data_IF_171526868519
#
_entry.id   IF_171526868519
#
_cell.length_a   1.000
_cell.length_b   1.000
_cell.length_c   1.000
_cell.angle_alpha   90.00
_cell.angle_beta   90.00
_cell.angle_gamma   90.00
#
_symmetry.space_group_name_H-M   'P 1'
#
loop_
_entity.id
_entity.type
_entity.pdbx_description
1 polymer ?
#
# COMPACT_ATOMS: atom_id res chain seq x y z
N UNK A 1 -31.50 -2.27 3.59
CA UNK A 1 -30.88 -1.90 4.33
C UNK A 1 -29.86 -1.20 3.91
N UNK A 2 -30.02 0.07 4.14
CA UNK A 2 -28.87 1.39 4.04
C UNK A 2 -28.40 1.21 5.46
N UNK A 3 -27.04 1.86 5.94
CA UNK A 3 -26.31 2.49 5.28
C UNK A 3 -24.88 1.82 5.98
N UNK A 4 -24.16 2.87 4.84
CA UNK A 4 -22.45 2.54 5.51
C UNK A 4 -22.33 2.03 6.83
N UNK A 5 -20.93 0.74 6.19
CA UNK A 5 -20.67 0.20 6.83
C UNK A 5 -19.34 1.48 8.18
N UNK A 6 -19.43 1.77 8.91
CA UNK A 6 -19.01 2.76 9.90
C UNK A 6 -17.69 1.47 10.38
N UNK A 7 -17.14 0.71 9.70
CA UNK A 7 -16.33 0.37 10.67
C UNK A 7 -15.42 1.26 11.60
N UNK A 8 -14.62 1.13 12.21
CA UNK A 8 -14.55 2.00 13.62
C UNK A 8 -13.30 2.83 13.13
N UNK A 9 -13.81 4.29 12.13
CA UNK A 9 -12.85 4.72 11.30
C UNK A 9 -11.95 5.03 12.27
N UNK A 10 -10.94 4.08 11.66
CA UNK A 10 -9.38 4.48 12.64
C UNK A 10 -9.46 5.39 12.24
N UNK A 11 -8.59 6.17 13.74
CA UNK A 11 -8.04 7.60 13.99
C UNK A 11 -6.70 7.53 12.78
N UNK A 12 -6.35 7.07 11.80
CA UNK A 12 -5.95 7.34 10.21
C UNK A 12 -6.47 7.95 10.25
N UNK A 13 -5.57 9.13 9.08
CA UNK A 13 -6.09 9.42 7.94
C UNK A 13 -5.44 8.92 6.47
N UNK A 14 -6.60 8.81 5.65
CA UNK A 14 -6.11 8.32 4.08
C UNK A 14 -5.58 9.64 3.45
N UNK A 15 -4.10 9.44 3.09
CA UNK A 15 -3.78 10.54 2.01
C UNK A 15 -4.07 10.56 0.46
N UNK A 16 -4.25 11.45 0.22
CA UNK A 16 -5.39 11.65 -1.35
C UNK A 16 -3.94 11.30 -2.44
N UNK A 17 -2.79 10.64 -1.82
CA UNK A 17 -2.08 9.82 -2.58
C UNK A 17 -1.85 8.89 -2.58
N UNK A 18 -2.76 7.81 -1.95
CA UNK A 18 -3.43 6.60 -2.14
C UNK A 18 -3.69 6.75 -3.36
N UNK A 19 -2.93 5.21 -4.39
CA UNK A 19 -3.33 5.47 -5.46
C UNK A 19 -2.51 3.94 -6.26
N UNK A 20 -3.49 3.21 -7.05
CA UNK A 20 -2.92 2.28 -7.83
C UNK A 20 -1.27 2.24 -8.65
N UNK A 21 -0.55 1.56 -8.47
CA UNK A 21 0.62 1.61 -9.02
C UNK A 21 0.61 0.36 -9.89
N UNK A 22 1.19 0.59 -11.39
CA UNK A 22 1.84 -0.23 -12.34
C UNK A 22 3.12 0.09 -12.61
N UNK A 23 3.78 -0.55 -11.73
CA UNK A 23 5.62 -0.18 -12.27
C UNK A 23 6.52 -1.47 -12.59
N UNK A 24 7.42 -1.83 -13.64
CA UNK A 24 7.93 -3.06 -13.76
C UNK A 24 7.76 -4.09 -13.63
N UNK A 25 6.39 -4.26 -14.57
CA UNK A 25 5.31 -5.58 -14.54
C UNK A 25 4.67 -5.93 -13.33
N UNK A 26 4.71 -5.00 -12.29
CA UNK A 26 3.66 -5.41 -11.06
C UNK A 26 3.13 -4.33 -10.67
N UNK A 27 1.81 -4.66 -10.55
CA UNK A 27 0.34 -4.03 -9.93
C UNK A 27 0.35 -4.22 -8.55
N UNK A 28 0.61 -3.34 -8.26
CA UNK A 28 0.21 -3.13 -6.58
C UNK A 28 -0.76 -1.58 -6.22
N UNK A 29 -1.47 -1.71 -5.24
CA UNK A 29 -2.34 -0.53 -4.52
C UNK A 29 -1.05 0.00 -3.34
N UNK A 30 -1.00 1.40 -3.23
CA UNK A 30 0.10 1.91 -2.66
C UNK A 30 -1.16 2.64 -1.97
N UNK A 31 -1.09 2.39 -0.31
CA UNK A 31 -2.17 3.29 0.78
C UNK A 31 -1.15 3.53 1.71
N UNK A 32 -1.39 5.09 1.63
CA UNK A 32 -0.52 5.58 3.17
C UNK A 32 -1.82 6.17 3.81
N UNK A 33 -1.81 6.37 5.36
CA UNK A 33 -2.17 6.48 5.91
C UNK A 33 -1.83 7.42 7.59
N UNK A 34 -2.27 8.72 7.08
CA UNK A 34 -1.63 9.51 8.57
C UNK A 34 -1.78 8.99 9.94
N UNK A 35 -0.73 8.84 10.92
CA UNK A 35 -0.57 8.24 12.60
C UNK A 35 -1.43 10.05 13.00
N UNK A 36 -2.43 9.84 13.43
CA UNK A 36 -3.27 11.18 13.87
C UNK A 36 -1.91 12.25 15.20
N UNK A 37 -0.57 11.40 14.65
CA UNK A 37 0.47 12.68 15.92
C UNK A 37 1.75 13.41 14.75
N UNK A 38 1.08 12.97 13.47
CA UNK A 38 1.46 13.86 12.00
C UNK A 38 2.64 13.12 11.42
N UNK A 39 2.89 11.61 11.67
CA UNK A 39 3.59 10.33 10.90
C UNK A 39 2.88 10.24 10.05
N UNK A 40 2.95 9.35 8.62
CA UNK A 40 2.44 9.14 7.54
C UNK A 40 3.06 7.38 7.32
N UNK A 41 2.01 6.28 7.76
CA UNK A 41 2.53 4.94 7.36
C UNK A 41 2.42 4.88 5.78
N UNK A 42 3.29 4.07 5.60
CA UNK A 42 3.05 3.47 3.81
C UNK A 42 2.28 1.93 4.09
N UNK A 43 1.80 1.32 3.39
CA UNK A 43 0.98 -0.03 2.91
C UNK A 43 1.62 -0.01 1.37
N UNK A 44 2.09 -0.95 0.85
CA UNK A 44 2.26 -1.48 -0.63
C UNK A 44 1.15 -3.04 -0.26
N UNK A 45 -0.04 -2.96 -1.44
CA UNK A 45 -0.50 -4.42 -1.15
C UNK A 45 -0.28 -4.81 -2.57
N UNK A 46 0.05 -5.78 -3.09
CA UNK A 46 0.33 -6.68 -4.04
C UNK A 46 -1.16 -7.21 -4.75
N UNK A 47 -0.45 -7.83 -5.77
CA UNK A 47 -1.63 -8.32 -6.71
C UNK A 47 -2.07 -9.87 -5.92
N UNK A 48 -1.45 -10.33 -4.80
CA UNK A 48 -2.16 -11.60 -4.04
C UNK A 48 -2.52 -11.33 -2.78
N UNK A 49 -2.96 -10.07 -2.87
CA UNK A 49 -3.31 -9.20 -1.65
C UNK A 49 -2.34 -9.31 -0.06
N UNK A 50 -1.23 -9.81 -0.73
CA UNK A 50 0.31 -9.07 0.67
C UNK A 50 0.45 -7.89 1.21
N UNK A 51 -0.14 -7.52 2.08
CA UNK A 51 0.42 -6.36 2.80
C UNK A 51 1.82 -5.96 3.03
N UNK A 52 2.38 -5.39 2.61
CA UNK A 52 3.56 -4.93 3.13
C UNK A 52 4.16 -3.28 3.53
N UNK A 53 4.31 -3.23 5.01
CA UNK A 53 3.97 -2.18 5.60
C UNK A 53 5.53 -1.60 6.43
N UNK A 54 5.83 -0.40 6.14
CA UNK A 54 6.84 -0.19 6.47
C UNK A 54 7.06 0.37 8.16
N UNK A 55 7.92 -0.16 8.65
CA UNK A 55 7.78 -0.51 10.17
C UNK A 55 8.10 1.43 10.83
N UNK A 56 8.88 2.70 10.01
CA UNK A 56 9.22 3.55 10.07
C UNK A 56 7.75 4.25 9.71
N UNK A 57 7.71 5.41 10.32
CA UNK A 57 6.52 6.71 10.14
C UNK A 57 7.37 7.71 8.75
N UNK A 58 7.01 8.11 7.77
CA UNK A 58 7.11 9.07 7.08
C UNK A 58 7.17 10.65 7.87
N UNK A 59 7.67 11.50 7.66
CA UNK A 59 6.96 13.25 7.80
C UNK A 59 5.93 13.40 7.26
N UNK A 60 6.33 12.96 5.77
CA UNK A 60 5.09 13.51 4.53
C UNK A 60 4.75 12.10 3.67
N UNK A 61 3.39 12.31 3.38
CA UNK A 61 2.75 11.07 2.72
C UNK A 61 3.94 11.08 1.23
N UNK A 62 3.90 12.40 0.96
CA UNK A 62 4.86 12.31 -0.56
C UNK A 62 6.47 11.94 -0.54
N UNK A 63 6.65 11.75 1.19
CA UNK A 63 7.77 11.08 1.21
C UNK A 63 7.74 9.51 1.08
N UNK A 64 6.41 9.06 2.02
CA UNK A 64 5.67 7.55 1.42
C UNK A 64 5.89 6.94 0.50
N UNK A 65 5.08 8.22 -0.79
CA UNK A 65 4.75 7.32 -1.96
C UNK A 65 6.16 7.07 -2.69
N UNK A 66 7.13 8.43 -2.12
CA UNK A 66 8.29 8.53 -3.43
C UNK A 66 9.06 7.01 -2.60
N UNK A 67 9.00 6.16 -1.44
CA UNK A 67 9.74 4.94 -0.90
C UNK A 67 8.71 3.65 -1.15
N UNK A 68 8.04 3.81 -1.60
CA UNK A 68 6.45 2.73 -2.58
C UNK A 68 7.38 2.95 -3.67
N UNK A 69 7.73 3.75 -4.56
CA UNK A 69 7.57 4.36 -5.76
C UNK A 69 9.16 3.85 -5.75
N UNK A 70 10.01 3.74 -5.14
CA UNK A 70 11.59 3.36 -4.90
C UNK A 70 11.94 2.21 -5.30
N UNK A 71 10.76 1.70 -3.79
CA UNK A 71 10.78 -0.23 -3.72
C UNK A 71 10.40 -0.90 -4.87
N UNK A 72 9.32 -0.68 -5.51
CA UNK A 72 8.63 -1.10 -6.81
C UNK A 72 10.23 -0.89 -7.88
N UNK A 73 11.02 -0.12 -7.68
CA UNK A 73 11.93 0.12 -8.96
C UNK A 73 13.15 -0.80 -8.75
N UNK A 74 13.93 -0.56 -7.21
CA UNK A 74 14.56 -1.56 -6.22
C UNK A 74 14.79 -3.40 -6.40
N UNK A 75 13.37 -3.49 -5.80
CA UNK A 75 12.96 -5.15 -5.61
C UNK A 75 11.27 -5.01 -6.21
N UNK A 76 10.93 -4.97 -7.00
CA UNK A 76 10.00 -5.42 -8.04
C UNK A 76 9.24 -6.95 -8.10
N UNK A 77 10.23 -7.78 -7.75
CA UNK A 77 9.87 -9.09 -7.12
C UNK A 77 9.52 -9.45 -5.71
N UNK A 78 9.82 -8.23 -5.10
CA UNK A 78 8.82 -8.71 -3.87
C UNK A 78 7.29 -8.31 -4.04
N UNK A 79 7.34 -7.59 -5.06
CA UNK A 79 5.91 -7.13 -4.79
C UNK A 79 5.10 -8.03 -6.05
N UNK A 80 6.10 -8.67 -6.28
CA UNK A 80 4.98 -9.44 -8.09
C UNK A 80 3.29 -10.55 -7.46
N UNK A 81 3.67 -10.74 -6.31
CA UNK A 81 2.41 -11.51 -5.73
C UNK A 81 2.76 -12.88 -6.45
N UNK A 82 2.97 -14.03 -5.44
CA UNK A 82 3.17 -15.15 -5.99
C UNK A 82 1.96 -15.68 -6.51
N UNK A 83 2.25 -15.29 -7.88
CA UNK A 83 1.16 -16.33 -8.75
C UNK A 83 1.53 -17.76 -8.95
N UNK A 84 1.87 -18.15 -8.30
CA UNK A 84 2.37 -19.33 -8.18
C UNK A 84 1.28 -20.65 -7.29
N UNK A 85 0.31 -20.08 -7.31
CA UNK A 85 -1.09 -20.85 -7.08
C UNK A 85 -2.08 -21.48 -8.49
N UNK A 86 -1.67 -21.31 -9.25
CA UNK A 86 -3.04 -21.76 -10.50
C UNK A 86 -2.70 -23.14 -10.42
N UNK A 87 -3.44 -24.35 -9.81
CA UNK A 87 -2.50 -25.34 -10.18
C UNK A 87 -3.33 -25.41 -11.49
N UNK A 88 -2.02 -25.98 -12.61
CA UNK A 88 -2.27 -27.13 -13.84
C UNK A 88 -2.62 -28.20 -13.51
N UNK A 89 -4.11 -28.18 -13.31
CA UNK A 89 -5.01 -29.35 -14.21
C UNK A 89 -6.75 -29.36 -14.12
#
# INVERSE_FOLDING_TARGET
MTEHDDDPESDFIESPLSQSVFRNGVAVRVEIYGDSRGGWILEIVDAANTSHVWNEHFETDQQALAEALRALDEEPLTFLGRATDRPLN
#
